data_IF_956883320113
#
_entry.id   IF_956883320113
#
_cell.length_a   1.000
_cell.length_b   1.000
_cell.length_c   1.000
_cell.angle_alpha   90.00
_cell.angle_beta   90.00
_cell.angle_gamma   90.00
#
_symmetry.space_group_name_H-M   'P 1'
#
loop_
_entity.id
_entity.type
_entity.pdbx_description
1 polymer ?
#
# COMPACT_ATOMS: atom_id res chain seq x y z
N UNK A 1 -71.58 36.88 -49.88
CA UNK A 1 -70.24 35.73 -49.92
C UNK A 1 -69.37 36.35 -48.50
N UNK A 2 -69.87 35.31 -47.47
CA UNK A 2 -68.64 35.68 -46.35
C UNK A 2 -68.22 34.49 -45.74
N UNK A 3 -66.68 34.30 -45.90
CA UNK A 3 -65.84 32.73 -45.72
C UNK A 3 -65.58 32.86 -44.45
N UNK A 4 -65.92 31.89 -43.71
CA UNK A 4 -66.05 31.72 -42.49
C UNK A 4 -64.46 30.73 -42.17
N UNK A 5 -63.37 31.54 -41.56
CA UNK A 5 -62.37 30.95 -41.33
C UNK A 5 -62.13 29.71 -40.00
N UNK A 6 -62.00 28.84 -39.77
CA UNK A 6 -61.76 28.22 -38.56
C UNK A 6 -60.80 27.88 -37.50
N UNK A 7 -60.75 28.35 -36.59
CA UNK A 7 -59.16 28.45 -35.98
C UNK A 7 -58.87 26.93 -36.17
N UNK A 8 -57.50 26.08 -36.18
CA UNK A 8 -56.77 25.38 -35.97
C UNK A 8 -56.05 25.00 -34.39
N UNK A 9 -56.92 24.48 -33.37
CA UNK A 9 -56.29 24.31 -31.97
C UNK A 9 -55.64 23.20 -31.61
N UNK A 10 -54.40 23.66 -31.97
CA UNK A 10 -52.95 23.23 -31.56
C UNK A 10 -52.68 22.77 -30.38
N UNK A 11 -53.17 21.62 -29.22
CA UNK A 11 -53.26 20.86 -28.32
C UNK A 11 -51.45 20.73 -28.19
N UNK A 12 -51.14 21.70 -27.38
CA UNK A 12 -49.36 21.36 -26.74
C UNK A 12 -49.61 20.75 -25.69
N UNK A 13 -49.53 18.94 -25.98
CA UNK A 13 -48.75 18.00 -24.47
C UNK A 13 -47.91 18.57 -24.28
N UNK A 14 -47.50 19.03 -22.82
CA UNK A 14 -46.62 19.01 -22.26
C UNK A 14 -46.11 17.59 -21.43
N UNK A 15 -44.71 17.50 -22.28
CA UNK A 15 -44.22 16.03 -21.60
C UNK A 15 -43.27 16.87 -20.31
N UNK A 16 -44.10 16.23 -19.43
CA UNK A 16 -43.11 16.55 -18.01
C UNK A 16 -42.27 15.57 -17.94
N UNK A 17 -40.83 15.58 -18.15
CA UNK A 17 -39.76 14.55 -17.76
C UNK A 17 -39.51 14.84 -16.43
N UNK A 18 -39.99 13.84 -15.51
CA UNK A 18 -39.24 13.49 -14.87
C UNK A 18 -37.74 13.20 -14.48
N UNK A 19 -37.11 14.32 -14.43
CA UNK A 19 -35.49 13.98 -14.30
C UNK A 19 -35.31 13.36 -12.99
N UNK A 20 -34.95 12.77 -12.84
CA UNK A 20 -34.13 11.77 -11.61
C UNK A 20 -32.65 12.15 -11.33
N UNK A 21 -33.14 12.78 -10.34
CA UNK A 21 -31.62 13.50 -9.39
C UNK A 21 -31.08 12.10 -9.11
N UNK A 22 -30.04 11.70 -9.58
CA UNK A 22 -28.91 11.15 -9.14
C UNK A 22 -28.21 11.77 -8.42
N UNK A 23 -28.03 11.29 -6.78
CA UNK A 23 -27.43 11.97 -5.92
C UNK A 23 -25.78 11.23 -6.07
N UNK A 24 -24.65 11.81 -6.74
CA UNK A 24 -23.53 11.53 -7.07
C UNK A 24 -22.98 11.48 -5.49
N UNK A 25 -23.44 10.12 -4.43
CA UNK A 25 -22.39 9.53 -3.61
C UNK A 25 -21.12 9.38 -4.21
N UNK A 26 -20.05 10.23 -3.52
CA UNK A 26 -18.56 10.68 -3.89
C UNK A 26 -18.18 8.97 -3.38
N UNK A 27 -17.20 8.28 -4.82
CA UNK A 27 -16.92 7.15 -4.71
C UNK A 27 -16.10 7.21 -3.96
N UNK A 28 -15.79 6.72 -3.13
CA UNK A 28 -14.30 6.50 -2.41
C UNK A 28 -13.43 5.87 -2.95
N UNK A 29 -12.50 6.43 -3.90
CA UNK A 29 -11.45 5.55 -4.74
C UNK A 29 -10.84 4.57 -3.52
N UNK A 30 -11.48 3.19 -3.31
CA UNK A 30 -10.85 2.24 -3.11
C UNK A 30 -9.45 1.95 -4.32
N UNK A 31 -8.67 2.83 -4.18
CA UNK A 31 -7.34 1.72 -5.39
C UNK A 31 -7.37 0.63 -4.94
N UNK A 32 -8.23 -0.44 -5.56
CA UNK A 32 -7.78 -1.93 -5.72
C UNK A 32 -6.96 -2.43 -6.74
N UNK A 33 -5.54 -1.93 -6.70
CA UNK A 33 -4.54 -2.63 -7.35
C UNK A 33 -4.99 -3.87 -7.59
N UNK A 34 -5.03 -4.34 -8.88
CA UNK A 34 -5.02 -5.63 -9.33
C UNK A 34 -3.49 -6.14 -8.92
N UNK A 35 -3.63 -7.57 -8.76
CA UNK A 35 -2.13 -8.26 -8.44
C UNK A 35 -1.53 -8.19 -9.61
N UNK A 36 0.00 -7.19 -9.34
CA UNK A 36 0.85 -7.14 -10.23
C UNK A 36 1.05 -5.76 -10.87
N UNK A 37 0.15 -4.91 -11.02
CA UNK A 37 0.18 -3.24 -11.06
C UNK A 37 1.60 -2.98 -9.81
N UNK A 38 2.35 -1.98 -10.96
CA UNK A 38 3.41 -1.48 -10.43
C UNK A 38 2.53 -0.55 -9.27
N UNK A 39 3.42 -0.05 -8.00
CA UNK A 39 2.93 0.75 -7.38
C UNK A 39 3.89 1.97 -7.24
N UNK A 40 3.08 2.99 -6.81
CA UNK A 40 4.38 4.56 -6.96
C UNK A 40 5.02 4.61 -5.56
N UNK A 41 6.15 3.56 -4.63
CA UNK A 41 6.75 3.80 -3.89
C UNK A 41 7.16 4.63 -3.05
N UNK A 42 7.53 5.61 -3.59
CA UNK A 42 8.49 6.71 -3.49
C UNK A 42 9.85 6.21 -2.99
N UNK A 43 10.36 5.20 -3.66
CA UNK A 43 11.89 4.46 -3.15
C UNK A 43 12.17 3.84 -4.37
N UNK A 44 13.49 3.81 -4.09
CA UNK A 44 14.01 2.63 -5.54
C UNK A 44 13.60 1.15 -5.08
N UNK A 45 13.20 0.49 -5.41
CA UNK A 45 12.31 -0.88 -4.86
C UNK A 45 13.69 -1.98 -5.53
N UNK A 46 14.05 -2.03 -6.61
CA UNK A 46 15.03 -2.74 -7.21
C UNK A 46 16.21 -2.40 -6.11
N UNK A 47 17.04 -1.56 -5.65
CA UNK A 47 18.15 -1.13 -4.49
C UNK A 47 17.72 -1.52 -3.05
N UNK A 48 16.49 -1.03 -2.58
CA UNK A 48 16.05 -1.99 -1.42
C UNK A 48 15.99 -3.40 -1.11
N UNK A 49 15.17 -3.69 -2.58
CA UNK A 49 15.12 -5.44 -2.57
C UNK A 49 16.67 -6.20 -2.78
N UNK A 50 17.77 -5.43 -3.87
CA UNK A 50 19.25 -5.99 -4.04
C UNK A 50 19.65 -5.74 -2.58
N UNK A 51 19.60 -4.99 -1.77
CA UNK A 51 20.82 -4.64 -0.17
C UNK A 51 19.82 -5.78 0.93
N UNK A 52 18.88 -5.80 0.31
CA UNK A 52 17.90 -7.46 1.56
C UNK A 52 18.56 -8.39 1.28
N UNK A 53 19.12 -8.40 -0.34
CA UNK A 53 18.92 -9.89 -0.50
C UNK A 53 20.21 -10.72 -0.15
N UNK A 54 21.17 -9.49 -0.69
CA UNK A 54 22.75 -9.47 -0.15
C UNK A 54 22.87 -9.92 1.34
N UNK A 55 22.36 -9.06 1.66
CA UNK A 55 22.61 -9.40 3.26
C UNK A 55 21.92 -10.86 3.49
N UNK A 56 21.00 -11.47 3.01
CA UNK A 56 20.02 -12.65 3.58
C UNK A 56 21.19 -13.91 2.68
N UNK A 57 21.38 -13.58 1.75
CA UNK A 57 22.20 -14.44 1.12
C UNK A 57 24.08 -14.74 1.92
N UNK A 58 24.22 -13.66 2.53
CA UNK A 58 25.56 -13.43 2.95
C UNK A 58 25.84 -13.75 4.32
N UNK A 59 24.46 -14.05 5.38
CA UNK A 59 24.07 -14.35 6.84
C UNK A 59 24.66 -13.47 7.53
N UNK A 60 24.57 -12.75 8.71
CA UNK A 60 25.15 -11.96 9.39
C UNK A 60 24.47 -12.04 11.32
N UNK A 61 25.24 -11.12 11.50
CA UNK A 61 24.49 -10.99 13.00
C UNK A 61 23.98 -9.81 13.24
N UNK A 62 22.60 -10.56 14.22
CA UNK A 62 21.30 -9.34 14.39
C UNK A 62 21.36 -9.66 16.02
N UNK A 63 21.95 -8.56 16.48
CA UNK A 63 22.62 -8.30 17.73
C UNK A 63 23.54 -9.21 18.03
N UNK A 64 23.63 -10.02 18.98
CA UNK A 64 24.20 -11.26 19.41
C UNK A 64 23.34 -12.70 18.56
N UNK A 65 22.53 -12.78 18.40
CA UNK A 65 22.17 -13.69 17.42
C UNK A 65 22.80 -13.80 15.94
N UNK A 66 23.32 -14.69 15.84
CA UNK A 66 23.48 -15.61 14.54
C UNK A 66 23.00 -15.82 13.87
N UNK A 67 22.40 -15.01 12.14
CA UNK A 67 21.51 -15.82 11.12
C UNK A 67 22.56 -16.08 10.17
N UNK A 68 22.07 -17.48 10.16
CA UNK A 68 22.84 -18.34 8.74
C UNK A 68 21.97 -17.49 7.30
N UNK A 69 22.71 -17.90 6.43
CA UNK A 69 22.56 -17.35 4.83
C UNK A 69 21.13 -18.26 4.76
N UNK A 70 19.64 -17.20 3.98
CA UNK A 70 18.52 -17.46 3.62
C UNK A 70 18.69 -17.33 2.04
N UNK A 71 17.21 -17.87 2.03
CA UNK A 71 16.70 -17.32 0.60
C UNK A 71 16.30 -16.36 0.55
N UNK A 72 16.65 -15.94 -0.87
CA UNK A 72 16.14 -14.41 -1.07
C UNK A 72 14.87 -14.25 -1.25
N UNK A 73 14.62 -13.16 -1.53
CA UNK A 73 12.77 -12.54 -0.81
C UNK A 73 12.43 -12.09 -2.71
N UNK A 74 11.64 -11.96 -3.00
CA UNK A 74 10.85 -11.24 -3.99
C UNK A 74 10.28 -9.94 -3.74
N UNK A 75 10.21 -9.03 -5.20
CA UNK A 75 9.19 -8.21 -4.44
C UNK A 75 7.85 -8.38 -5.01
N UNK A 76 6.81 -7.76 -3.96
CA UNK A 76 5.14 -8.33 -4.20
C UNK A 76 4.47 -6.54 -3.87
N UNK A 77 3.54 -6.66 -5.27
CA UNK A 77 2.83 -5.17 -4.78
C UNK A 77 2.16 -5.05 -4.13
N UNK A 78 1.43 -6.26 -3.36
CA UNK A 78 0.23 -6.04 -2.73
C UNK A 78 0.52 -5.60 -1.28
N UNK A 79 1.90 -6.40 -0.98
CA UNK A 79 2.77 -5.65 0.53
C UNK A 79 3.42 -4.69 0.05
N UNK A 80 3.72 -4.22 -1.20
CA UNK A 80 4.36 -2.69 -1.33
C UNK A 80 2.90 -1.49 -1.33
N UNK A 81 1.78 -2.27 -1.27
CA UNK A 81 1.04 -1.20 -1.26
C UNK A 81 0.20 -1.00 0.26
N UNK A 82 0.04 -1.75 1.07
CA UNK A 82 0.29 -1.99 2.11
C UNK A 82 1.28 -1.01 2.81
N UNK A 83 2.36 -1.16 2.40
CA UNK A 83 3.86 -0.63 3.24
C UNK A 83 3.24 1.16 2.80
N UNK A 84 2.66 1.18 1.50
CA UNK A 84 2.71 2.71 1.27
C UNK A 84 1.11 3.27 2.04
N UNK A 85 0.20 2.19 2.09
CA UNK A 85 -1.09 2.97 2.66
C UNK A 85 -0.17 3.22 4.55
N UNK A 86 0.54 2.67 5.11
CA UNK A 86 0.98 2.82 6.60
C UNK A 86 1.82 4.16 6.68
N UNK A 87 2.87 4.29 5.53
CA UNK A 87 3.86 5.27 5.78
C UNK A 87 2.86 6.27 5.43
N UNK A 88 1.70 6.89 4.39
CA UNK A 88 0.84 7.71 4.20
C UNK A 88 0.22 7.55 5.72
N UNK A 89 -0.41 6.94 5.88
CA UNK A 89 -1.12 7.44 7.18
C UNK A 89 -0.24 7.98 8.16
N UNK A 90 0.57 7.26 8.53
CA UNK A 90 1.89 7.80 9.27
C UNK A 90 2.47 9.46 9.08
N UNK A 91 2.41 9.66 8.09
CA UNK A 91 2.74 10.94 7.73
C UNK A 91 1.65 11.99 7.69
N UNK A 92 0.48 11.32 6.97
CA UNK A 92 -0.36 12.28 7.22
C UNK A 92 -1.18 12.53 8.48
N UNK A 93 -1.04 11.70 9.44
CA UNK A 93 -1.71 11.96 11.07
C UNK A 93 -0.44 11.97 11.86
N UNK A 94 1.20 12.14 11.32
CA UNK A 94 2.07 12.67 11.94
C UNK A 94 2.18 11.97 13.52
N UNK A 95 2.19 10.26 13.43
CA UNK A 95 2.36 9.65 14.37
C UNK A 95 3.57 8.63 13.89
N UNK A 96 4.36 7.42 14.90
CA UNK A 96 4.88 6.56 14.14
C UNK A 96 5.30 5.54 15.32
N UNK A 97 4.34 4.15 14.89
CA UNK A 97 3.94 2.63 15.32
C UNK A 97 3.55 2.07 14.18
N UNK A 98 3.72 0.26 14.43
CA UNK A 98 3.26 -0.19 13.88
C UNK A 98 1.89 -0.83 14.33
N UNK A 99 1.23 0.01 14.75
CA UNK A 99 -0.56 -0.02 14.64
C UNK A 99 -1.14 1.16 14.26
N UNK A 100 -1.66 1.35 13.28
CA UNK A 100 -2.57 2.78 13.18
C UNK A 100 -3.62 2.91 13.87
N UNK A 101 -3.37 4.54 14.15
CA UNK A 101 -4.63 5.43 15.00
C UNK A 101 -5.65 4.51 15.02
N UNK A 102 -6.99 4.05 13.92
CA UNK A 102 -7.70 3.04 13.45
C UNK A 102 -7.55 1.98 14.46
N UNK A 103 -6.56 1.22 14.91
CA UNK A 103 -6.29 -0.08 15.72
C UNK A 103 -5.89 -1.18 14.89
N UNK A 104 -5.56 -0.62 12.87
CA UNK A 104 -5.30 -2.03 12.32
C UNK A 104 -3.94 -2.00 12.72
N UNK A 105 -3.76 -3.37 12.64
CA UNK A 105 -2.53 -4.13 12.55
C UNK A 105 -1.44 -4.18 11.26
N UNK A 106 -0.61 -4.40 10.84
CA UNK A 106 0.24 -5.10 10.07
C UNK A 106 -0.53 -6.20 8.75
N UNK A 107 -0.70 -7.38 9.69
CA UNK A 107 -2.13 -8.23 9.22
C UNK A 107 -2.55 -8.00 8.43
N UNK A 108 -3.71 -6.76 9.37
CA UNK A 108 -5.24 -6.03 8.57
C UNK A 108 -4.90 -5.24 7.40
N UNK A 109 -3.68 -4.71 7.45
CA UNK A 109 -3.43 -3.66 6.10
C UNK A 109 -2.84 -4.50 5.19
N UNK A 110 -1.68 -6.01 5.31
CA UNK A 110 -1.79 -6.79 4.21
C UNK A 110 -3.26 -7.16 3.71
N UNK A 111 -3.89 -7.31 4.55
CA UNK A 111 -5.07 -8.50 3.99
C UNK A 111 -5.76 -7.54 3.47
N UNK A 112 -6.28 -5.99 3.67
CA UNK A 112 -6.82 -4.95 2.71
C UNK A 112 -6.10 -4.75 1.75
N UNK A 113 -4.89 -4.85 1.19
CA UNK A 113 -4.00 -4.58 0.49
C UNK A 113 -4.80 -6.03 -0.51
N UNK A 114 -4.96 -7.23 0.01
CA UNK A 114 -5.17 -8.23 -0.87
C UNK A 114 -4.25 -9.58 -0.83
N UNK A 115 -3.48 -9.24 0.14
CA UNK A 115 -2.44 -10.28 0.36
C UNK A 115 -2.87 -11.72 1.14
N UNK A 116 -2.99 -12.45 0.81
CA UNK A 116 -2.82 -14.00 1.68
C UNK A 116 -2.51 -14.22 2.65
N UNK A 117 -1.74 -13.76 4.20
CA UNK A 117 -0.50 -13.76 4.32
C UNK A 117 -0.62 -15.63 5.48
N UNK A 118 0.34 -16.12 5.08
CA UNK A 118 0.73 -17.42 6.28
C UNK A 118 1.24 -17.10 7.35
N UNK A 119 2.71 -16.05 7.33
CA UNK A 119 3.40 -15.37 8.10
C UNK A 119 3.46 -13.99 7.15
N UNK A 120 3.78 -12.92 8.06
CA UNK A 120 3.78 -11.74 8.05
C UNK A 120 4.99 -11.21 8.59
N UNK A 121 5.63 -9.93 8.78
CA UNK A 121 6.28 -8.79 9.28
C UNK A 121 6.28 -7.94 8.76
N UNK A 122 6.75 -6.54 9.64
CA UNK A 122 7.29 -5.23 9.61
C UNK A 122 8.15 -4.84 10.13
N UNK A 123 8.98 -3.94 9.37
CA UNK A 123 9.64 -2.83 9.61
C UNK A 123 9.61 -1.27 9.95
N UNK A 124 9.75 -0.53 10.35
CA UNK A 124 9.32 0.62 10.11
C UNK A 124 10.34 1.94 10.53
N UNK A 125 10.82 2.63 9.87
CA UNK A 125 11.57 3.19 10.32
C UNK A 125 11.34 5.18 9.86
N UNK A 126 12.11 5.93 10.19
CA UNK A 126 11.34 7.68 10.35
C UNK A 126 13.37 8.56 10.10
N UNK A 127 12.92 9.31 8.94
CA UNK A 127 14.11 10.18 8.90
C UNK A 127 15.57 10.15 8.19
N UNK A 128 15.05 8.98 7.90
CA UNK A 128 16.17 7.98 6.62
C UNK A 128 16.04 8.89 5.55
N UNK A 129 17.09 9.23 4.72
CA UNK A 129 17.20 9.86 3.47
C UNK A 129 17.23 9.51 2.04
N UNK A 130 17.42 7.70 2.10
CA UNK A 130 17.62 7.11 1.24
C UNK A 130 17.37 5.49 1.71
N UNK A 131 17.80 4.72 0.58
CA UNK A 131 17.35 3.35 0.45
C UNK A 131 18.48 2.45 1.77
N UNK A 132 19.70 2.95 1.10
CA UNK A 132 20.56 2.64 2.11
C UNK A 132 20.93 2.57 3.15
N UNK A 133 20.23 3.82 3.64
CA UNK A 133 20.58 4.52 5.47
C UNK A 133 19.24 3.88 6.07
N UNK A 134 17.99 3.44 5.11
CA UNK A 134 16.99 2.93 6.42
C UNK A 134 17.19 1.12 6.24
N UNK A 135 17.85 0.67 4.64
CA UNK A 135 18.04 -1.15 5.18
C UNK A 135 19.88 -0.46 6.00
N UNK A 136 20.42 0.82 6.60
CA UNK A 136 21.28 0.35 7.74
C UNK A 136 20.82 0.58 8.81
N UNK A 137 19.93 1.33 8.97
CA UNK A 137 19.38 1.39 9.99
C UNK A 137 18.39 -0.08 10.69
N UNK A 138 17.60 -0.49 10.08
CA UNK A 138 17.07 -1.71 9.79
C UNK A 138 17.84 -2.94 10.30
N UNK A 139 19.27 -3.07 9.81
CA UNK A 139 19.97 -4.20 9.79
C UNK A 139 20.71 -3.96 10.97
N UNK A 140 21.32 -3.17 11.64
CA UNK A 140 21.82 -2.73 12.80
C UNK A 140 20.66 -2.70 13.98
N UNK A 141 19.75 -2.95 13.64
CA UNK A 141 18.71 -3.11 14.69
C UNK A 141 18.33 -4.60 14.90
N UNK A 142 18.52 -5.79 16.62
CA UNK A 142 18.06 -6.76 16.10
C UNK A 142 16.57 -6.90 15.76
N UNK A 143 15.33 -6.20 16.19
CA UNK A 143 14.76 -6.94 15.57
C UNK A 143 14.18 -6.61 14.30
N UNK A 144 14.09 -5.19 13.78
CA UNK A 144 14.36 -5.44 12.41
C UNK A 144 15.17 -6.65 11.67
N UNK A 145 16.74 -6.54 11.57
CA UNK A 145 17.72 -7.54 11.32
C UNK A 145 16.92 -8.86 11.40
N UNK A 146 16.21 -9.32 12.60
CA UNK A 146 15.60 -11.17 12.22
C UNK A 146 14.49 -10.81 11.54
N UNK A 147 13.36 -10.01 11.29
CA UNK A 147 12.83 -9.74 10.15
C UNK A 147 13.37 -10.05 8.63
N UNK A 148 14.89 -9.30 7.97
CA UNK A 148 15.05 -8.93 7.27
C UNK A 148 15.39 -11.07 6.85
N UNK A 149 16.04 -11.20 8.30
CA UNK A 149 17.04 -12.74 8.09
C UNK A 149 15.82 -13.76 8.44
N UNK A 150 14.70 -13.44 8.32
CA UNK A 150 13.61 -14.92 8.60
C UNK A 150 13.80 -15.33 7.33
N UNK A 151 14.02 -16.93 7.47
CA UNK A 151 13.57 -17.77 6.76
C UNK A 151 11.90 -17.96 6.35
N UNK A 152 10.86 -17.48 7.54
CA UNK A 152 9.55 -17.92 7.06
C UNK A 152 9.25 -17.33 5.87
N UNK A 153 9.95 -16.03 5.70
CA UNK A 153 9.34 -14.70 4.73
C UNK A 153 9.86 -15.44 3.14
N UNK A 154 8.97 -15.21 1.93
CA UNK A 154 9.45 -15.26 0.69
C UNK A 154 8.79 -13.84 -0.03
N UNK A 155 8.45 -13.41 0.11
CA UNK A 155 8.22 -11.83 -0.10
C UNK A 155 8.52 -10.86 0.44
N UNK A 156 8.70 -9.39 -0.46
CA UNK A 156 8.44 -8.41 0.79
C UNK A 156 7.93 -7.15 -0.64
N UNK A 157 7.60 -6.39 0.22
CA UNK A 157 6.93 -4.91 -0.72
C UNK A 157 7.73 -4.02 0.52
N UNK A 158 7.99 -2.70 0.06
CA UNK A 158 8.34 -1.61 0.90
C UNK A 158 7.74 -0.17 0.28
N UNK A 159 7.63 0.65 1.14
CA UNK A 159 7.36 1.98 0.26
C UNK A 159 7.35 3.18 1.80
N UNK A 160 7.71 4.46 1.32
CA UNK A 160 8.45 5.15 1.95
C UNK A 160 7.02 6.51 1.23
N UNK A 161 6.58 7.42 2.44
CA UNK A 161 5.88 8.91 2.41
C UNK A 161 6.48 9.87 3.48
N UNK A 162 6.78 10.48 2.55
CA UNK A 162 7.44 11.68 3.36
C UNK A 162 8.63 11.80 4.33
N UNK A 163 8.40 10.93 5.74
CA UNK A 163 9.96 10.87 5.96
C UNK A 163 9.85 9.68 6.54
N UNK A 164 8.93 8.45 6.89
CA UNK A 164 8.35 7.72 7.24
C UNK A 164 8.68 6.64 6.01
N UNK A 165 9.47 5.32 6.26
CA UNK A 165 9.37 4.54 5.69
C UNK A 165 9.01 2.92 5.98
N UNK A 166 8.11 2.20 5.26
CA UNK A 166 7.20 0.91 5.86
C UNK A 166 8.07 -0.11 5.04
N UNK A 167 8.28 -1.62 5.01
CA UNK A 167 8.71 -2.67 4.75
C UNK A 167 7.43 -3.56 5.50
N UNK A 168 6.87 -4.49 4.45
CA UNK A 168 6.55 -5.86 4.54
C UNK A 168 7.36 -6.65 4.51
N UNK A 169 7.18 -7.61 5.34
CA UNK A 169 7.30 -9.06 4.87
C UNK A 169 5.80 -10.04 4.73
N UNK A 170 5.74 -10.68 3.69
CA UNK A 170 5.03 -11.98 3.67
C UNK A 170 5.12 -13.07 3.23
N UNK A 171 4.38 -14.40 3.68
CA UNK A 171 4.48 -15.51 2.97
C UNK A 171 3.01 -16.10 2.28
N UNK A 172 2.47 -16.45 1.34
CA UNK A 172 1.23 -17.09 1.03
C UNK A 172 1.47 -18.87 1.02
#
# INVERSE_FOLDING_TARGET
MKRFLLPCLCMFLLFTSCEKNTEIVPETNVVTSAPGTPVATGLNADLLLKLVNEKRTSGCNCGTTVMPPVATLTWNNLLAAAALAHSKDMNANNYFSHTSLDGRTPGDRITAAGYKWMAYGENIAAGQQNEQAVFDAWINSEGHCKNIMSASFKEMGAAKDGKYWTQEFGRQ
#
